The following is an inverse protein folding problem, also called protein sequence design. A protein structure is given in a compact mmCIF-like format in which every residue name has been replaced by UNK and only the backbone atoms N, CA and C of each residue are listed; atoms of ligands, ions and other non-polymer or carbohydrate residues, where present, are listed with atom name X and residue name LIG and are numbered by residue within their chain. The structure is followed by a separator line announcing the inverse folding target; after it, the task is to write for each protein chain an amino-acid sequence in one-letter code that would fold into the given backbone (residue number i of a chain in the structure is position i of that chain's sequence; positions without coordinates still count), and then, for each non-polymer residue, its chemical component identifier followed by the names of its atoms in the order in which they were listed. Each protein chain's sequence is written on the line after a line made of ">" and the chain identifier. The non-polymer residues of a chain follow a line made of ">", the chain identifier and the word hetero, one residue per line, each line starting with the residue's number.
data_IF_408978924546
#
_entry.id   IF_408978924546
#
_cell.length_a   1.000
_cell.length_b   1.000
_cell.length_c   1.000
_cell.angle_alpha   90.00
_cell.angle_beta   90.00
_cell.angle_gamma   90.00
#
_symmetry.space_group_name_H-M   'P 1'
#
loop_
_entity.id
_entity.type
_entity.pdbx_description
1 polymer ?
#
# COMPACT_ATOMS: atom_id res chain seq x y z
N UNK A 1 -8.57 -0.68 -18.62
CA UNK A 1 -7.62 0.13 -18.20
C UNK A 1 -6.49 -0.32 -18.39
N UNK A 2 -4.64 0.51 -18.95
CA UNK A 2 -3.62 0.00 -18.75
C UNK A 2 -3.46 -0.71 -17.68
N UNK A 3 -2.66 -1.41 -17.93
CA UNK A 3 -1.26 -2.43 -16.97
C UNK A 3 -0.94 -0.87 -16.63
N UNK A 4 -0.10 -0.98 -15.28
CA UNK A 4 0.42 0.03 -14.08
C UNK A 4 1.73 -1.27 -14.10
N UNK A 5 3.12 -0.53 -14.17
CA UNK A 5 4.38 -1.72 -13.63
C UNK A 5 4.68 -0.34 -12.44
N UNK A 6 5.46 -0.90 -11.37
CA UNK A 6 6.01 -0.40 -10.25
C UNK A 6 7.33 -1.03 -9.55
N UNK A 7 8.11 -0.54 -9.13
CA UNK A 7 9.14 -0.87 -8.07
C UNK A 7 8.89 -1.24 -6.77
N UNK A 8 8.23 -1.61 -6.25
CA UNK A 8 7.93 -2.05 -4.62
C UNK A 8 9.40 -2.44 -3.86
N UNK A 9 9.17 -2.24 -2.82
CA UNK A 9 9.77 -3.16 -1.48
C UNK A 9 8.82 -4.24 -1.18
N UNK A 10 9.12 -5.84 -1.29
CA UNK A 10 8.18 -7.01 -0.35
C UNK A 10 9.17 -7.12 0.46
N UNK A 11 8.97 -7.41 1.96
CA UNK A 11 9.97 -8.54 2.44
C UNK A 11 10.97 -7.99 2.60
N UNK A 12 11.59 -6.62 2.49
CA UNK A 12 12.79 -6.08 2.20
C UNK A 12 13.40 -6.42 1.41
N UNK A 13 12.83 -7.27 0.28
CA UNK A 13 13.64 -6.71 -0.95
C UNK A 13 12.53 -6.41 -2.56
N UNK A 14 14.04 -5.21 -3.10
CA UNK A 14 13.23 -5.03 -4.17
C UNK A 14 12.76 -5.54 -5.42
N UNK A 15 11.26 -5.37 -5.68
CA UNK A 15 10.85 -6.32 -7.04
C UNK A 15 10.47 -5.37 -7.99
N UNK A 16 9.80 -5.51 -8.92
CA UNK A 16 9.09 -5.01 -9.84
C UNK A 16 8.01 -5.87 -9.88
N UNK A 17 6.12 -5.20 -10.00
CA UNK A 17 5.37 -5.76 -9.98
C UNK A 17 4.63 -5.15 -10.90
N UNK A 18 3.73 -5.34 -11.59
CA UNK A 18 2.18 -5.38 -13.11
C UNK A 18 0.86 -5.86 -11.77
N UNK A 19 0.28 -4.45 -12.04
CA UNK A 19 -1.24 -4.32 -11.40
C UNK A 19 -2.19 -3.60 -12.68
N UNK A 20 -3.37 -4.02 -12.67
CA UNK A 20 -4.24 -3.61 -13.32
C UNK A 20 -5.03 -2.72 -11.98
N UNK A 21 -5.33 -1.08 -11.90
CA UNK A 21 -5.85 -0.47 -10.71
C UNK A 21 -7.31 0.33 -11.30
N UNK A 22 -8.64 -0.05 -11.38
CA UNK A 22 -9.81 0.43 -11.38
C UNK A 22 -9.77 1.53 -10.23
N UNK A 23 -10.60 2.82 -10.09
CA UNK A 23 -10.60 3.64 -8.92
C UNK A 23 -11.87 4.83 -9.66
N UNK A 24 -12.67 4.51 -8.23
CA UNK A 24 -14.08 5.33 -8.23
C UNK A 24 -14.29 5.76 -7.01
N UNK A 25 -14.96 7.10 -6.87
CA UNK A 25 -14.89 7.81 -5.60
C UNK A 25 -16.89 7.88 -5.20
N UNK A 26 -16.89 7.42 -3.99
CA UNK A 26 -18.36 7.87 -3.62
C UNK A 26 -18.05 8.73 -2.23
N UNK A 27 -18.62 9.90 -2.73
CA UNK A 27 -18.41 11.08 -1.88
C UNK A 27 -17.26 11.11 -1.31
N UNK A 28 -16.51 11.35 -0.40
CA UNK A 28 -15.36 11.20 0.25
C UNK A 28 -14.21 10.52 0.43
N UNK A 29 -14.69 8.96 0.17
CA UNK A 29 -14.36 7.66 -0.44
C UNK A 29 -13.95 7.47 -1.83
N UNK A 30 -12.42 6.86 -1.70
CA UNK A 30 -12.22 6.47 -2.74
C UNK A 30 -12.60 4.95 -2.86
N UNK A 31 -12.96 4.42 -3.98
CA UNK A 31 -13.28 2.29 -3.92
C UNK A 31 -12.26 2.46 -5.28
N UNK A 32 -11.25 1.52 -4.53
CA UNK A 32 -9.94 0.91 -5.73
C UNK A 32 -10.57 -0.58 -6.11
N UNK A 33 -10.23 -1.25 -6.92
CA UNK A 33 -10.30 -2.27 -7.50
C UNK A 33 -8.82 -2.29 -8.06
N UNK A 34 -8.60 -3.44 -7.49
CA UNK A 34 -6.95 -4.00 -7.75
C UNK A 34 -6.87 -5.69 -8.31
N UNK A 35 -6.15 -5.57 -9.86
CA UNK A 35 -6.15 -6.65 -10.23
C UNK A 35 -4.66 -7.14 -10.73
N UNK A 36 -4.24 -8.18 -9.44
CA UNK A 36 -2.65 -8.54 -9.76
C UNK A 36 -2.53 -9.06 -11.33
N UNK A 37 -1.44 -8.59 -11.96
CA UNK A 37 -0.84 -9.11 -13.23
C UNK A 37 0.58 -9.67 -13.07
N UNK A 38 1.53 -10.01 -12.59
CA UNK A 38 2.86 -10.39 -12.50
C UNK A 38 3.56 -9.79 -11.43
N UNK A 39 4.87 -10.31 -11.14
CA UNK A 39 5.53 -9.94 -9.82
C UNK A 39 5.12 -10.48 -8.37
N UNK A 40 6.29 -10.62 -7.51
CA UNK A 40 6.16 -10.73 -6.34
C UNK A 40 5.89 -10.08 -5.35
N UNK A 41 4.66 -9.82 -5.02
CA UNK A 41 4.18 -8.96 -4.05
C UNK A 41 2.84 -9.33 -2.54
N UNK A 42 2.67 -8.25 -2.02
CA UNK A 42 1.63 -8.68 -0.76
C UNK A 42 0.15 -8.65 -1.33
N UNK A 43 -0.23 -7.87 -2.96
CA UNK A 43 -1.14 -8.34 -3.87
C UNK A 43 -1.37 -10.02 -4.04
N UNK A 44 -0.58 -10.75 -4.85
CA UNK A 44 -0.52 -11.94 -5.06
C UNK A 44 -0.70 -12.64 -3.66
N UNK A 45 0.30 -12.72 -2.73
CA UNK A 45 0.33 -13.22 -1.64
C UNK A 45 -0.83 -13.45 -0.95
N UNK A 46 -1.99 -12.04 -0.72
CA UNK A 46 -3.38 -11.93 -0.35
C UNK A 46 -4.36 -12.24 -1.30
N UNK A 47 -4.10 -12.53 -2.43
CA UNK A 47 -5.00 -13.08 -3.76
C UNK A 47 -4.92 -15.12 -3.52
N UNK A 48 -3.82 -14.93 -2.75
CA UNK A 48 -3.37 -16.64 -3.43
C UNK A 48 -4.13 -17.78 -1.84
N UNK A 49 -3.95 -16.92 -0.55
CA UNK A 49 -4.34 -17.13 0.71
C UNK A 49 -6.05 -16.86 1.41
N UNK A 50 -6.43 -15.48 0.43
CA UNK A 50 -7.60 -15.26 1.34
C UNK A 50 -8.71 -15.40 0.23
N UNK A 51 -8.02 -15.43 -1.42
CA UNK A 51 -9.22 -14.93 -2.21
C UNK A 51 -9.36 -13.23 -3.21
N UNK A 52 -10.46 -13.52 -3.23
CA UNK A 52 -11.12 -12.14 -3.91
C UNK A 52 -11.86 -11.60 -2.87
N UNK A 53 -11.71 -10.17 -2.20
CA UNK A 53 -12.21 -9.65 -1.55
C UNK A 53 -11.72 -7.86 -1.00
N UNK A 54 -12.10 -8.00 0.37
CA UNK A 54 -11.60 -6.69 0.68
C UNK A 54 -10.35 -6.87 1.28
N UNK A 55 -9.52 -5.93 0.83
CA UNK A 55 -8.08 -6.30 0.77
C UNK A 55 -7.46 -5.40 1.61
N UNK A 56 -7.72 -3.73 1.80
CA UNK A 56 -6.88 -2.72 3.02
C UNK A 56 -8.25 -1.80 3.10
N UNK A 57 -7.61 -0.80 4.33
CA UNK A 57 -8.53 0.55 4.36
C UNK A 57 -7.04 1.44 4.19
N UNK A 58 -7.46 2.70 3.70
CA UNK A 58 -6.14 3.48 2.91
C UNK A 58 -6.42 4.59 4.07
N UNK A 59 -5.13 5.12 4.73
CA UNK A 59 -5.17 6.46 5.29
C UNK A 59 -4.09 7.49 4.98
N UNK A 60 -4.70 8.82 4.19
CA UNK A 60 -4.06 9.54 3.76
C UNK A 60 -3.74 10.46 4.90
N UNK A 61 -2.07 10.46 5.50
CA UNK A 61 -1.06 11.47 6.53
C UNK A 61 -0.94 12.29 5.77
N UNK A 62 -0.04 13.39 6.34
CA UNK A 62 0.65 14.69 6.32
C UNK A 62 2.54 13.93 6.41
N UNK A 63 2.45 13.12 7.19
CA UNK A 63 3.84 12.54 7.75
C UNK A 63 4.25 11.11 7.84
N UNK A 64 4.29 10.49 7.07
CA UNK A 64 3.88 8.67 6.66
C UNK A 64 5.32 8.11 7.55
N UNK A 65 6.07 8.84 7.71
CA UNK A 65 7.36 8.80 8.72
C UNK A 65 7.10 8.12 10.26
N UNK A 66 5.92 9.37 10.45
CA UNK A 66 5.71 9.28 11.87
C UNK A 66 4.77 7.95 12.37
N UNK A 67 4.11 7.77 11.42
CA UNK A 67 3.31 6.23 11.55
C UNK A 67 4.42 5.05 11.15
N UNK A 68 4.90 5.08 10.30
CA UNK A 68 5.45 4.11 10.28
C UNK A 68 6.58 3.64 11.65
N UNK A 69 6.98 4.85 12.04
CA UNK A 69 7.64 4.71 13.43
C UNK A 69 6.68 4.40 14.86
N UNK A 70 5.62 4.39 14.35
CA UNK A 70 4.74 4.61 15.93
C UNK A 70 4.05 3.09 15.47
N UNK A 71 3.94 2.60 14.28
CA UNK A 71 3.73 0.75 13.95
C UNK A 71 4.77 -0.16 14.28
N UNK A 72 5.99 0.37 14.04
CA UNK A 72 7.26 -0.33 14.04
C UNK A 72 7.26 -0.67 15.74
N UNK A 73 6.96 0.48 16.73
CA UNK A 73 6.92 0.64 18.26
C UNK A 73 6.23 -0.37 18.88
N UNK A 74 4.61 -0.35 17.75
CA UNK A 74 4.17 -1.37 18.47
C UNK A 74 3.81 -3.05 17.92
N UNK A 75 5.51 -3.06 17.24
CA UNK A 75 5.57 -4.27 16.77
C UNK A 75 4.50 -4.77 15.68
N UNK A 76 4.38 -3.57 14.62
CA UNK A 76 3.33 -3.93 13.38
C UNK A 76 4.57 -3.60 12.29
N UNK A 77 4.69 -4.90 11.73
CA UNK A 77 5.78 -5.20 10.52
C UNK A 77 5.03 -4.49 9.42
N UNK A 78 6.07 -4.36 8.43
CA UNK A 78 5.55 -4.10 6.94
C UNK A 78 5.98 -4.81 5.95
N UNK A 79 4.39 -4.89 5.41
CA UNK A 79 4.11 -5.72 4.28
C UNK A 79 4.69 -6.00 3.06
N UNK A 80 4.51 -4.69 2.59
CA UNK A 80 5.42 -4.04 1.37
C UNK A 80 5.08 -2.48 1.11
N UNK A 81 6.30 -1.99 0.49
CA UNK A 81 5.95 -0.35 0.67
C UNK A 81 6.29 0.07 -1.10
N UNK A 82 5.85 1.13 -1.35
CA UNK A 82 5.95 2.23 -2.79
C UNK A 82 6.10 2.81 -3.20
N UNK A 83 6.05 3.35 -3.89
CA UNK A 83 5.88 4.87 -5.20
C UNK A 83 4.91 4.57 -6.09
N UNK A 84 3.73 6.06 -6.08
CA UNK A 84 2.82 6.15 -7.50
C UNK A 84 2.94 7.41 -7.23
N UNK A 85 4.26 7.55 -8.17
CA UNK A 85 4.84 9.27 -8.86
C UNK A 85 4.65 10.35 -7.71
N UNK A 86 4.88 10.71 -6.99
CA UNK A 86 4.94 11.27 -5.60
C UNK A 86 4.32 10.81 -4.07
N UNK A 87 3.07 9.64 -4.59
CA UNK A 87 2.75 9.30 -3.34
C UNK A 87 3.42 8.31 -2.69
N UNK A 88 3.48 8.25 -1.43
CA UNK A 88 4.47 7.19 -0.99
C UNK A 88 3.43 6.20 0.19
N UNK A 89 3.61 4.93 0.22
CA UNK A 89 2.43 4.19 0.45
C UNK A 89 3.22 2.69 1.56
N UNK A 90 2.44 2.65 2.21
CA UNK A 90 3.14 1.33 3.12
C UNK A 90 1.94 0.63 3.20
N UNK A 91 1.86 -1.23 3.56
CA UNK A 91 0.70 -1.92 3.94
C UNK A 91 1.81 -2.17 5.00
N UNK A 92 0.66 -2.11 6.16
CA UNK A 92 1.27 -2.76 7.62
C UNK A 92 0.65 -3.92 8.04
N UNK A 93 1.22 -4.18 8.89
CA UNK A 93 1.13 -5.72 8.78
C UNK A 93 -0.35 -5.78 10.17
N UNK A 94 -1.51 -5.29 10.13
CA UNK A 94 -2.47 -5.01 10.93
C UNK A 94 -3.81 -6.42 11.44
N UNK A 95 -3.61 -7.18 10.49
CA UNK A 95 -4.60 -7.90 10.50
C UNK A 95 -4.98 -8.70 11.34
N UNK A 96 -3.48 -9.21 12.34
CA UNK A 96 -3.75 -10.06 13.30
C UNK A 96 -4.85 -9.08 14.56
N UNK A 97 -4.58 -7.52 14.50
CA UNK A 97 -4.75 -6.70 15.72
C UNK A 97 -6.60 -6.18 15.00
N UNK A 98 -6.25 -5.75 13.92
CA UNK A 98 -7.47 -5.23 13.41
C UNK A 98 -8.71 -6.31 12.35
N UNK A 99 -7.98 -7.34 12.00
CA UNK A 99 -9.13 -7.85 11.16
C UNK A 99 -8.58 -7.79 9.86
N UNK A 100 -7.54 -6.61 9.64
CA UNK A 100 -8.11 -5.88 8.08
C UNK A 100 -6.23 -5.35 7.84
N UNK A 101 -5.63 -5.28 6.85
CA UNK A 101 -4.34 -4.61 6.57
C UNK A 101 -5.44 -2.63 6.30
N UNK A 102 -3.95 -1.73 6.93
CA UNK A 102 -4.24 -0.82 6.75
C UNK A 102 -2.89 -0.50 5.79
N UNK A 103 -3.24 0.38 4.92
CA UNK A 103 -2.13 1.43 4.10
C UNK A 103 -2.37 2.97 4.76
N UNK A 104 -0.90 3.31 4.87
CA UNK A 104 -0.83 4.62 4.86
C UNK A 104 -0.51 4.71 3.95
N UNK A 105 -0.61 6.46 3.48
CA UNK A 105 0.03 6.86 2.54
C UNK A 105 -0.21 9.20 2.37
N UNK A 106 1.19 9.21 1.79
CA UNK A 106 1.46 10.61 1.93
C UNK A 106 1.84 10.97 0.73
N UNK A 107 1.57 12.25 0.21
CA UNK A 107 1.92 12.95 -0.86
C UNK A 107 3.35 13.68 -0.40
N UNK A 108 4.36 13.33 -1.02
CA UNK A 108 5.51 13.58 -0.28
C UNK A 108 6.09 15.22 -1.35
N UNK A 109 5.92 15.85 -0.82
CA UNK A 109 6.57 17.14 -1.22
C UNK A 109 7.54 17.55 -0.85
N UNK A 110 8.62 18.58 -1.92
CA UNK A 110 9.91 18.83 -2.68
C UNK A 110 10.19 19.17 -0.75
N UNK A 111 10.86 19.01 -0.04
CA UNK A 111 11.14 20.35 0.92
C UNK A 111 11.87 21.29 0.65
N UNK A 112 11.35 22.45 0.96
CA UNK A 112 12.10 23.89 0.11
C UNK A 112 13.32 23.67 1.54
N UNK A 113 14.23 24.03 0.09
CA UNK A 113 15.27 24.15 0.92
C UNK A 113 15.06 25.37 1.84
N UNK A 114 15.51 25.80 2.83
CA UNK A 114 15.88 26.75 3.70
C UNK A 114 17.37 27.02 3.47
#
# INVERSE_FOLDING_TARGET
>A
MPNAKSEITYRGSTTEIEVKIGISRLMNTQIELIQWISGDCYHKEHLEKFGEGFYHISLFVDDLSKYLDLFKNLNIGILQEGWVGKQHFAYCDTKDILGLVIEVQATERKKKKK
#
